data_IF_551804554967
#
_entry.id   IF_551804554967
#
_cell.length_a   1.000
_cell.length_b   1.000
_cell.length_c   1.000
_cell.angle_alpha   90.00
_cell.angle_beta   90.00
_cell.angle_gamma   90.00
#
_symmetry.space_group_name_H-M   'P 1'
#
loop_
_entity.id
_entity.type
_entity.pdbx_description
1 polymer ?
#
# COMPACT_ATOMS: atom_id res chain seq x y z
N UNK A 1 -10.18 -12.96 2.30
CA UNK A 1 -9.15 -11.44 2.65
C UNK A 1 -8.91 -12.29 4.30
N UNK A 2 -8.11 -11.96 5.15
CA UNK A 2 -7.30 -12.14 6.57
C UNK A 2 -8.35 -10.69 6.95
N UNK A 3 -8.68 -11.98 8.51
CA UNK A 3 -9.49 -10.79 9.15
C UNK A 3 -9.05 -10.34 10.13
N UNK A 4 -7.51 -10.07 10.58
CA UNK A 4 -6.63 -9.60 11.55
C UNK A 4 -6.23 -8.48 10.70
N UNK A 5 -6.48 -7.29 11.62
CA UNK A 5 -6.01 -6.58 11.00
C UNK A 5 -4.15 -6.46 11.25
N UNK A 6 -3.92 -7.00 12.04
CA UNK A 6 -2.63 -7.50 12.50
C UNK A 6 -1.52 -7.88 11.41
N UNK A 7 -2.17 -9.05 10.89
CA UNK A 7 -1.66 -9.63 9.93
C UNK A 7 -1.69 -9.30 8.57
N UNK A 8 -2.95 -8.12 8.29
CA UNK A 8 -3.01 -7.36 7.31
C UNK A 8 -1.69 -6.31 6.71
N UNK A 9 -1.78 -5.80 8.31
CA UNK A 9 -0.34 -4.44 8.29
C UNK A 9 1.01 -5.76 8.26
N UNK A 10 1.37 -6.60 8.49
CA UNK A 10 2.65 -7.07 8.63
C UNK A 10 2.79 -7.52 7.42
N UNK A 11 1.94 -8.15 6.65
CA UNK A 11 1.99 -8.79 5.05
C UNK A 11 2.12 -7.43 4.12
N UNK A 12 1.56 -6.32 4.06
CA UNK A 12 1.67 -4.98 3.83
C UNK A 12 3.15 -4.48 3.91
N UNK A 13 3.29 -4.47 4.87
CA UNK A 13 4.75 -3.81 5.35
C UNK A 13 6.31 -4.86 4.89
N UNK A 14 5.68 -6.40 5.22
CA UNK A 14 6.92 -6.97 4.85
C UNK A 14 6.90 -7.14 2.96
N UNK A 15 6.01 -7.07 2.56
CA UNK A 15 6.12 -6.76 1.40
C UNK A 15 6.30 -5.23 0.23
N UNK A 16 6.69 -4.05 1.03
CA UNK A 16 7.06 -2.86 0.66
C UNK A 16 8.32 -2.69 0.67
N UNK A 17 8.65 -2.38 -0.91
CA UNK A 17 10.12 -1.26 -0.90
C UNK A 17 9.67 -0.28 -1.83
N UNK A 18 11.00 0.49 -2.27
CA UNK A 18 11.01 1.43 -3.06
C UNK A 18 10.27 1.61 -4.11
N UNK A 19 9.25 2.31 -4.40
CA UNK A 19 7.71 1.97 -5.58
C UNK A 19 7.12 1.26 -5.62
N UNK A 20 6.95 0.53 -4.62
CA UNK A 20 6.09 -0.48 -4.27
C UNK A 20 4.19 -0.18 -4.46
N UNK A 21 3.01 -1.01 -5.06
CA UNK A 21 2.47 -0.14 -5.29
C UNK A 21 1.28 -1.14 -4.02
N UNK A 22 0.70 -1.10 -3.23
CA UNK A 22 0.22 -2.24 -2.20
C UNK A 22 -0.97 -1.81 -2.29
N UNK A 23 -1.95 -3.19 -3.37
CA UNK A 23 -3.55 -3.37 -3.42
C UNK A 23 -4.14 -3.97 -1.90
N UNK A 24 -4.84 -2.74 -1.31
CA UNK A 24 -6.29 -2.99 -0.25
C UNK A 24 -7.56 -2.40 -0.64
N UNK A 25 -8.08 -2.74 0.13
CA UNK A 25 -10.11 -2.58 -0.54
C UNK A 25 -10.72 -2.07 0.74
N UNK A 26 -10.72 -1.65 0.87
CA UNK A 26 -12.10 -0.20 1.86
C UNK A 26 -13.33 -1.04 2.29
N UNK A 27 -13.60 -1.95 1.62
CA UNK A 27 -15.08 -2.48 2.13
C UNK A 27 -14.75 -3.31 2.58
N UNK A 28 -13.78 -3.53 3.42
CA UNK A 28 -13.57 -4.40 4.25
C UNK A 28 -13.18 -4.03 5.46
N UNK A 29 -13.60 -3.76 6.76
CA UNK A 29 -13.03 -3.10 7.83
C UNK A 29 -11.92 -3.47 8.74
N UNK A 30 -11.23 -4.83 8.49
CA UNK A 30 -9.91 -5.48 8.59
C UNK A 30 -8.88 -4.44 7.80
N UNK A 31 -9.30 -4.67 6.46
CA UNK A 31 -8.31 -3.51 5.93
C UNK A 31 -8.26 -2.08 6.16
N UNK A 32 -9.20 -1.81 6.38
CA UNK A 32 -9.19 -0.09 7.23
C UNK A 32 -8.33 0.03 8.00
N UNK A 33 -8.80 -1.03 9.03
CA UNK A 33 -8.76 -1.12 11.01
C UNK A 33 -6.72 -1.29 10.50
N UNK A 34 -6.09 -1.64 9.65
CA UNK A 34 -4.83 -1.69 9.05
C UNK A 34 -3.78 -0.62 9.19
N UNK A 35 -4.74 0.06 7.99
CA UNK A 35 -4.20 1.50 7.51
C UNK A 35 -3.12 2.32 8.35
N UNK A 36 -3.49 2.48 10.04
CA UNK A 36 -3.12 3.69 10.27
C UNK A 36 -1.60 2.95 10.80
N UNK A 37 -1.45 1.37 11.01
CA UNK A 37 -0.15 0.27 11.54
C UNK A 37 0.40 0.65 10.35
N UNK A 38 0.07 0.57 8.82
CA UNK A 38 0.88 0.57 7.90
C UNK A 38 1.34 1.78 7.62
N UNK A 39 1.21 2.88 7.57
CA UNK A 39 1.36 4.47 7.44
C UNK A 39 1.86 4.46 8.51
N UNK A 40 1.91 4.26 9.54
CA UNK A 40 2.91 4.01 10.92
C UNK A 40 4.17 3.40 10.74
N UNK A 41 4.49 2.59 10.23
CA UNK A 41 5.15 1.55 10.07
C UNK A 41 6.45 2.05 8.50
N UNK A 42 5.40 2.25 7.89
CA UNK A 42 6.46 2.87 6.39
C UNK A 42 7.46 4.44 6.67
N UNK A 43 6.50 5.23 7.41
CA UNK A 43 6.66 6.60 7.76
C UNK A 43 7.99 6.26 8.51
N UNK A 44 8.21 5.51 9.62
CA UNK A 44 9.26 5.49 10.13
C UNK A 44 10.34 4.58 9.29
N UNK A 45 9.74 4.17 8.27
CA UNK A 45 11.17 3.72 7.57
C UNK A 45 11.80 4.48 6.24
N UNK A 46 11.35 5.50 6.36
CA UNK A 46 11.38 6.57 5.16
C UNK A 46 10.82 6.80 4.08
N UNK A 47 9.52 6.31 4.53
CA UNK A 47 8.31 6.25 2.82
C UNK A 47 7.93 6.99 2.51
N UNK A 48 7.93 7.80 1.62
CA UNK A 48 6.81 9.21 1.27
C UNK A 48 5.66 8.12 0.20
N UNK A 49 4.28 8.62 0.88
CA UNK A 49 3.11 8.51 0.00
C UNK A 49 2.85 8.76 -0.92
N UNK A 50 2.46 8.42 -1.94
CA UNK A 50 2.22 9.23 -3.46
C UNK A 50 1.05 8.68 -4.38
N UNK A 51 0.54 9.46 -5.43
CA UNK A 51 -0.58 8.94 -5.76
C UNK A 51 0.14 7.85 -7.06
N UNK A 52 -0.53 6.94 -7.77
CA UNK A 52 0.21 6.31 -9.16
C UNK A 52 0.52 6.94 -9.89
N UNK A 53 -0.29 8.47 -10.48
CA UNK A 53 0.34 9.10 -11.28
C UNK A 53 1.93 10.05 -10.82
N UNK A 54 2.11 10.42 -9.76
CA UNK A 54 3.06 10.98 -8.67
C UNK A 54 4.29 9.90 -8.69
N UNK A 55 3.62 8.46 -8.84
CA UNK A 55 4.96 7.33 -9.09
C UNK A 55 5.60 7.25 -10.40
N UNK A 56 4.44 7.02 -11.39
CA UNK A 56 4.83 6.55 -12.62
C UNK A 56 5.19 7.75 -13.76
N UNK A 57 4.36 9.01 -13.45
CA UNK A 57 4.79 10.30 -14.34
C UNK A 57 3.32 9.64 -15.33
N UNK A 58 3.48 10.24 -16.32
CA UNK A 58 2.31 10.06 -17.90
C UNK A 58 2.18 8.76 -17.80
N UNK A 59 1.25 8.35 -17.79
CA UNK A 59 0.44 7.04 -18.26
C UNK A 59 -0.24 7.02 -19.67
N UNK A 60 -0.41 5.95 -20.54
CA UNK A 60 -0.23 5.73 -21.72
C UNK A 60 -1.97 4.54 -21.56
N UNK A 61 -3.05 4.85 -22.56
CA UNK A 61 -4.11 3.58 -22.64
C UNK A 61 -3.15 2.43 -23.12
N UNK A 62 -3.69 1.49 -22.22
CA UNK A 62 -3.42 0.20 -23.21
C UNK A 62 -1.94 -0.45 -22.73
N UNK A 63 -0.82 0.26 -21.55
CA UNK A 63 0.54 -0.22 -21.14
C UNK A 63 0.18 -0.56 -19.92
N UNK A 64 0.73 -1.39 -19.61
CA UNK A 64 0.62 -2.16 -18.26
C UNK A 64 1.95 -1.52 -18.05
N UNK A 65 2.11 -1.54 -16.32
CA UNK A 65 3.48 -0.88 -15.83
C UNK A 65 3.94 -2.13 -15.02
N UNK A 66 5.24 -2.12 -15.15
CA UNK A 66 6.09 -2.86 -14.18
C UNK A 66 6.10 -2.71 -12.37
#
# INVERSE_FOLDING_TARGET
>A
ADRNSEIVCSRAVAGAHPGAIILMHDIHQTSVNAVPCILSALKQQGYSFVTVQGLIGNMAAGVGYP
#
